data_IF_248549935978
#
_entry.id   IF_248549935978
#
_cell.length_a   1.000
_cell.length_b   1.000
_cell.length_c   1.000
_cell.angle_alpha   90.00
_cell.angle_beta   90.00
_cell.angle_gamma   90.00
#
_symmetry.space_group_name_H-M   'P 1'
#
loop_
_entity.id
_entity.type
_entity.pdbx_description
1 polymer ?
#
# COMPACT_ATOMS: atom_id res chain seq x y z
N UNK A 1 -6.39 -32.05 -31.24
CA UNK A 1 -5.68 -33.05 -29.80
C UNK A 1 -5.02 -31.57 -29.12
N UNK A 2 -5.83 -31.31 -28.40
CA UNK A 2 -5.88 -30.52 -27.38
C UNK A 2 -5.31 -31.08 -25.84
N UNK A 3 -4.07 -30.35 -25.71
CA UNK A 3 -3.77 -30.27 -23.89
C UNK A 3 -4.43 -29.66 -22.71
N UNK A 4 -4.77 -30.63 -22.19
CA UNK A 4 -5.62 -30.45 -20.74
C UNK A 4 -4.61 -29.14 -20.16
N UNK A 5 -5.00 -28.48 -19.83
CA UNK A 5 -5.22 -26.40 -19.06
C UNK A 5 -4.74 -26.81 -17.71
N UNK A 6 -3.19 -27.05 -17.86
CA UNK A 6 -3.21 -27.43 -16.22
C UNK A 6 -3.42 -26.09 -15.07
N UNK A 7 -4.04 -26.32 -14.37
CA UNK A 7 -4.51 -25.43 -13.20
C UNK A 7 -3.56 -24.75 -11.99
N UNK A 8 -3.25 -23.64 -12.24
CA UNK A 8 -2.16 -23.26 -11.48
C UNK A 8 -2.24 -23.69 -10.11
N UNK A 9 -0.92 -23.78 -9.49
CA UNK A 9 -0.91 -24.14 -8.32
C UNK A 9 -1.88 -23.52 -7.16
N UNK A 10 -2.33 -23.90 -6.26
CA UNK A 10 -2.98 -23.12 -5.24
C UNK A 10 -1.51 -22.83 -4.69
N UNK A 11 -2.11 -21.01 -4.05
CA UNK A 11 -0.67 -20.29 -3.18
C UNK A 11 -0.94 -21.12 -1.92
N UNK A 12 -0.05 -21.36 -0.99
CA UNK A 12 0.34 -21.85 0.45
C UNK A 12 -0.96 -20.87 1.01
N UNK A 13 -1.70 -21.56 1.75
CA UNK A 13 -2.62 -20.56 2.88
C UNK A 13 -1.33 -20.48 4.30
N UNK A 14 -1.59 -18.57 4.28
CA UNK A 14 -0.65 -18.25 4.95
C UNK A 14 -0.98 -18.38 6.72
N UNK A 15 -0.23 -18.95 7.37
CA UNK A 15 -0.79 -18.97 8.88
C UNK A 15 -1.60 -17.81 9.41
N UNK A 16 -2.52 -17.84 10.04
CA UNK A 16 -3.44 -17.32 10.78
C UNK A 16 -2.35 -16.37 11.29
N UNK A 17 -2.48 -15.43 10.79
CA UNK A 17 -1.75 -14.05 11.67
C UNK A 17 -2.80 -13.69 12.06
N UNK A 18 -2.98 -13.19 13.46
CA UNK A 18 -3.56 -12.17 14.62
C UNK A 18 -3.98 -10.57 14.04
N UNK A 19 -3.85 -10.66 12.81
CA UNK A 19 -3.99 -8.96 12.50
C UNK A 19 -5.79 -9.55 12.17
N UNK A 20 -6.69 -8.07 12.71
CA UNK A 20 -7.73 -7.95 12.47
C UNK A 20 -8.15 -8.05 10.79
N UNK A 21 -9.13 -8.69 10.53
CA UNK A 21 -9.80 -8.17 9.28
C UNK A 21 -9.99 -6.75 8.96
N UNK A 22 -9.43 -6.33 7.52
CA UNK A 22 -10.05 -5.08 7.15
C UNK A 22 -11.70 -5.40 6.90
N UNK A 23 -12.36 -4.33 7.20
CA UNK A 23 -13.82 -4.30 7.07
C UNK A 23 -14.86 -5.29 5.86
N UNK A 24 -13.75 -5.50 5.03
CA UNK A 24 -14.68 -5.86 3.67
C UNK A 24 -13.87 -7.32 4.15
N UNK A 25 -14.70 -8.47 4.36
CA UNK A 25 -14.50 -9.98 4.17
C UNK A 25 -13.56 -10.30 2.58
N UNK A 26 -12.63 -11.17 3.04
CA UNK A 26 -12.06 -11.52 1.46
C UNK A 26 -13.14 -12.04 0.30
N UNK A 27 -13.17 -11.61 -0.58
CA UNK A 27 -14.09 -11.70 -1.71
C UNK A 27 -15.53 -10.58 -1.76
N UNK A 28 -15.29 -9.84 -0.88
CA UNK A 28 -16.56 -8.82 -1.26
C UNK A 28 -16.20 -7.44 -2.17
N UNK A 29 -16.11 -8.01 -3.22
CA UNK A 29 -15.64 -6.62 -3.86
C UNK A 29 -17.03 -5.47 -4.04
N UNK A 30 -16.48 -4.25 -3.99
CA UNK A 30 -17.33 -3.29 -4.06
C UNK A 30 -18.47 -3.16 -5.38
N UNK A 31 -19.21 -3.37 -5.93
CA UNK A 31 -19.69 -3.46 -7.47
C UNK A 31 -20.14 -2.08 -7.71
N UNK A 32 -19.09 -2.01 -8.64
CA UNK A 32 -19.66 -0.29 -9.41
C UNK A 32 -21.33 -0.54 -9.50
N UNK A 33 -22.19 0.40 -9.61
CA UNK A 33 -23.58 0.25 -9.47
C UNK A 33 -24.39 0.88 -10.75
N UNK A 34 -23.34 2.31 -10.85
CA UNK A 34 -23.66 3.36 -11.33
C UNK A 34 -22.70 3.49 -12.74
N UNK A 35 -22.71 3.54 -14.05
CA UNK A 35 -21.49 4.57 -14.91
C UNK A 35 -21.21 5.49 -14.51
N UNK A 36 -20.61 6.33 -14.05
CA UNK A 36 -18.89 7.28 -14.01
C UNK A 36 -19.46 8.13 -15.33
N UNK A 37 -20.15 7.87 -16.38
CA UNK A 37 -20.40 8.71 -17.28
C UNK A 37 -21.26 9.22 -17.56
N UNK A 38 -22.53 8.36 -17.58
CA UNK A 38 -24.23 9.24 -17.60
C UNK A 38 -25.09 8.74 -16.33
N UNK A 39 -24.05 8.11 -15.83
CA UNK A 39 -25.28 8.03 -14.42
C UNK A 39 -26.18 6.48 -14.43
N UNK A 40 -26.67 5.83 -15.30
CA UNK A 40 -27.14 4.74 -16.11
C UNK A 40 -26.83 3.51 -15.33
N UNK A 41 -27.35 2.86 -14.01
CA UNK A 41 -27.00 1.48 -13.66
C UNK A 41 -26.35 0.83 -14.75
N UNK A 42 -24.98 0.02 -14.31
CA UNK A 42 -24.52 -0.65 -15.53
C UNK A 42 -24.83 -2.29 -14.94
N UNK A 43 -24.43 -3.10 -16.15
CA UNK A 43 -24.39 -4.47 -15.90
C UNK A 43 -22.93 -5.39 -15.73
N UNK A 44 -23.28 -6.54 -15.01
CA UNK A 44 -21.68 -7.33 -15.27
C UNK A 44 -22.06 -8.04 -16.21
N UNK A 45 -21.05 -7.93 -17.26
CA UNK A 45 -20.85 -8.97 -18.58
C UNK A 45 -19.59 -8.69 -19.33
N UNK A 46 -19.24 -9.88 -19.54
CA UNK A 46 -18.15 -10.15 -21.04
C UNK A 46 -18.29 -8.49 -21.96
N UNK A 47 -17.43 -7.83 -21.94
CA UNK A 47 -17.30 -6.80 -23.13
C UNK A 47 -16.73 -7.48 -24.24
N UNK A 48 -17.54 -6.41 -25.41
CA UNK A 48 -17.44 -6.94 -26.59
C UNK A 48 -15.78 -6.66 -27.35
N UNK A 49 -15.03 -6.33 -26.50
CA UNK A 49 -13.59 -6.01 -26.91
C UNK A 49 -12.87 -7.07 -26.49
N UNK A 50 -13.23 -8.17 -26.71
CA UNK A 50 -12.17 -9.43 -26.42
C UNK A 50 -11.77 -9.35 -24.94
N UNK A 51 -12.31 -8.62 -23.91
CA UNK A 51 -11.78 -9.13 -22.60
C UNK A 51 -12.54 -10.43 -22.12
N UNK A 52 -11.58 -11.24 -21.24
CA UNK A 52 -12.24 -12.57 -20.88
C UNK A 52 -13.04 -12.73 -19.78
N UNK A 53 -12.93 -11.24 -18.56
CA UNK A 53 -14.01 -11.13 -17.12
C UNK A 53 -14.31 -10.34 -17.25
N UNK A 54 -16.13 -10.39 -16.59
CA UNK A 54 -16.77 -9.51 -16.85
C UNK A 54 -16.36 -8.24 -15.83
N UNK A 55 -16.77 -7.25 -16.92
CA UNK A 55 -16.77 -5.74 -16.27
C UNK A 55 -18.23 -5.52 -15.92
N UNK A 56 -18.10 -4.21 -14.91
CA UNK A 56 -19.55 -2.97 -14.98
C UNK A 56 -19.62 -2.11 -16.59
N UNK A 57 -20.48 -2.86 -17.16
CA UNK A 57 -20.77 -2.32 -18.58
C UNK A 57 -22.19 -1.67 -18.34
N UNK A 58 -21.76 -0.32 -18.99
CA UNK A 58 -23.38 0.64 -19.25
C UNK A 58 -24.23 0.54 -20.27
N UNK A 59 -25.23 0.14 -19.83
CA UNK A 59 -26.14 -0.67 -21.61
C UNK A 59 -26.64 0.64 -22.29
N UNK A 60 -26.85 2.15 -21.26
CA UNK A 60 -27.03 3.07 -22.32
C UNK A 60 -25.70 3.72 -23.09
N UNK A 61 -24.36 3.80 -23.02
CA UNK A 61 -23.30 4.83 -23.31
C UNK A 61 -22.67 3.92 -23.45
N UNK A 62 -22.66 2.51 -23.49
CA UNK A 62 -21.44 1.01 -23.65
C UNK A 62 -20.44 1.11 -23.11
N UNK A 63 -19.72 2.16 -21.94
CA UNK A 63 -18.59 2.56 -21.28
C UNK A 63 -18.42 1.15 -20.27
N UNK A 64 -16.86 0.48 -20.85
CA UNK A 64 -16.56 -0.67 -19.86
C UNK A 64 -16.02 0.41 -18.45
N UNK A 65 -16.70 -0.40 -17.29
CA UNK A 65 -15.49 0.09 -16.39
C UNK A 65 -14.11 -0.75 -15.75
N UNK A 66 -13.12 -0.37 -16.17
CA UNK A 66 -12.48 -0.82 -15.13
C UNK A 66 -11.96 -1.15 -13.81
N UNK A 67 -11.68 -1.79 -13.18
CA UNK A 67 -11.34 -1.61 -11.39
C UNK A 67 -9.95 -2.39 -11.83
N UNK A 68 -8.95 -1.56 -10.97
CA UNK A 68 -7.18 -1.58 -10.80
C UNK A 68 -7.02 -1.55 -9.57
N UNK A 69 -5.97 -2.45 -9.06
CA UNK A 69 -5.49 -2.39 -7.81
C UNK A 69 -5.28 -0.97 -7.19
N UNK A 70 -5.33 -0.64 -6.15
CA UNK A 70 -5.23 0.83 -5.34
C UNK A 70 -3.68 0.95 -5.18
N UNK A 71 -2.81 2.09 -5.55
CA UNK A 71 -1.72 2.21 -5.29
C UNK A 71 -1.50 2.76 -3.80
N UNK A 72 -0.93 2.32 -2.89
CA UNK A 72 -0.53 3.27 -1.82
C UNK A 72 1.23 3.26 -1.85
N UNK A 73 1.47 4.45 -1.76
CA UNK A 73 2.97 4.89 -1.55
C UNK A 73 3.42 5.64 -0.45
N UNK A 74 4.77 5.22 -0.47
CA UNK A 74 5.02 5.91 0.96
C UNK A 74 6.33 5.95 1.25
N UNK A 75 7.24 5.93 2.41
CA UNK A 75 9.27 6.27 2.61
C UNK A 75 9.10 5.19 3.92
N UNK A 76 10.40 4.96 4.02
CA UNK A 76 11.04 4.87 4.76
C UNK A 76 12.23 5.59 5.30
N UNK A 77 11.79 6.81 5.94
CA UNK A 77 12.38 7.88 6.39
C UNK A 77 13.51 7.42 7.45
N UNK A 78 15.08 7.77 7.52
CA UNK A 78 15.59 7.14 8.18
C UNK A 78 16.94 8.50 8.51
N UNK A 79 17.09 8.46 9.67
CA UNK A 79 17.99 9.64 10.53
C UNK A 79 19.64 8.90 10.39
N UNK A 80 20.49 9.97 10.14
CA UNK A 80 21.98 9.64 10.16
C UNK A 80 22.22 8.23 11.14
N UNK A 81 21.75 8.83 12.20
CA UNK A 81 22.20 7.64 13.02
C UNK A 81 21.17 6.88 12.87
N UNK A 82 20.58 5.82 12.28
CA UNK A 82 19.82 5.01 11.38
C UNK A 82 18.58 4.59 12.58
N UNK A 83 17.95 4.99 13.35
CA UNK A 83 16.81 5.23 13.65
C UNK A 83 15.63 5.74 12.35
N UNK A 84 14.36 4.89 12.66
CA UNK A 84 13.25 5.11 11.10
C UNK A 84 12.32 6.09 11.99
N UNK A 85 11.87 6.54 11.08
CA UNK A 85 10.52 7.63 11.68
C UNK A 85 9.20 6.95 11.45
N UNK A 86 8.46 6.78 12.10
CA UNK A 86 7.06 5.92 12.19
C UNK A 86 6.45 7.44 12.80
N UNK A 87 4.70 7.55 12.06
CA UNK A 87 3.62 8.41 12.55
C UNK A 87 2.86 7.59 13.00
N UNK A 88 1.89 7.81 14.24
CA UNK A 88 1.06 7.58 14.77
C UNK A 88 0.03 8.02 14.40
N UNK A 89 -0.83 7.41 14.17
CA UNK A 89 -2.12 7.42 13.02
C UNK A 89 -3.37 8.10 13.71
N UNK A 90 -3.87 8.98 13.74
CA UNK A 90 -5.19 9.78 14.20
C UNK A 90 -6.44 10.03 13.04
N UNK A 91 -6.25 8.36 11.76
CA UNK A 91 -7.34 7.98 11.44
C UNK A 91 -7.47 6.70 11.18
N UNK A 92 -8.84 6.34 10.82
CA UNK A 92 -9.48 4.82 10.40
C UNK A 92 -8.81 4.52 9.45
N UNK A 93 -8.51 3.16 9.15
CA UNK A 93 -8.73 2.17 10.32
C UNK A 93 -7.22 2.72 10.71
N UNK A 94 -7.40 1.54 12.02
CA UNK A 94 -6.10 1.52 12.69
C UNK A 94 -5.75 2.71 13.54
N UNK A 95 -6.66 3.72 13.59
CA UNK A 95 -6.59 5.05 15.00
C UNK A 95 -5.30 4.51 16.21
N UNK A 96 -4.49 5.76 16.30
CA UNK A 96 -3.48 4.97 17.37
C UNK A 96 -2.33 3.81 17.18
N UNK A 97 -2.23 3.25 16.01
CA UNK A 97 -1.23 2.40 15.56
C UNK A 97 -0.46 2.95 14.92
N UNK A 98 1.05 2.73 14.94
CA UNK A 98 2.34 3.09 14.05
C UNK A 98 2.38 2.62 13.14
N UNK A 99 2.66 3.92 12.27
CA UNK A 99 3.04 3.19 10.67
C UNK A 99 3.89 4.20 9.84
N UNK A 100 4.38 3.37 8.99
CA UNK A 100 5.56 4.91 8.25
C UNK A 100 4.81 5.73 7.42
N UNK A 101 5.26 6.89 7.24
CA UNK A 101 3.93 7.76 6.15
C UNK A 101 3.42 6.69 4.90
N UNK A 102 2.29 7.03 4.43
CA UNK A 102 2.06 6.56 3.09
C UNK A 102 0.76 6.60 3.04
N UNK A 103 -0.10 6.45 1.78
CA UNK A 103 -1.52 6.61 1.80
C UNK A 103 -1.40 6.66 -0.21
N UNK A 104 -2.90 6.85 -0.47
CA UNK A 104 -3.16 6.77 -1.57
C UNK A 104 -2.43 7.68 -2.83
N UNK A 105 -1.83 7.00 -3.76
CA UNK A 105 -1.51 7.50 -4.87
C UNK A 105 -2.36 8.34 -5.11
N UNK A 106 -2.14 9.75 -6.05
CA UNK A 106 -2.83 10.54 -6.44
C UNK A 106 -2.83 10.65 -8.46
N UNK A 107 -3.93 10.80 -8.74
CA UNK A 107 -3.73 11.17 -10.55
C UNK A 107 -2.80 12.27 -10.66
N UNK A 108 -1.91 11.88 -11.43
CA UNK A 108 -0.73 12.87 -12.29
C UNK A 108 0.48 13.06 -11.53
N UNK A 109 0.45 12.31 -10.04
CA UNK A 109 2.21 12.07 -9.74
C UNK A 109 2.26 10.59 -10.15
N UNK A 110 3.65 10.62 -9.76
CA UNK A 110 4.70 9.76 -9.63
C UNK A 110 4.20 9.02 -8.47
N UNK A 111 4.45 7.57 -8.86
CA UNK A 111 4.87 6.87 -7.47
C UNK A 111 5.94 7.35 -6.22
N UNK A 112 6.77 7.44 -6.76
CA UNK A 112 7.97 8.98 -6.02
C UNK A 112 7.19 10.06 -5.39
N UNK A 113 6.78 10.92 -6.43
CA UNK A 113 5.94 12.27 -5.80
C UNK A 113 5.34 11.71 -4.90
N UNK A 114 3.85 10.92 -4.80
CA UNK A 114 2.91 10.67 -4.43
C UNK A 114 3.65 9.90 -2.71
N UNK A 115 4.93 9.16 -2.61
CA UNK A 115 5.33 9.15 -1.75
C UNK A 115 6.02 10.20 -0.53
N UNK A 116 6.80 11.16 -1.87
CA UNK A 116 6.81 11.89 -1.00
C UNK A 116 6.00 13.27 -0.30
N UNK A 117 5.19 13.48 -1.41
CA UNK A 117 3.76 14.30 -0.63
C UNK A 117 3.35 13.66 0.48
N UNK A 118 2.86 12.75 0.69
CA UNK A 118 2.28 11.61 1.83
C UNK A 118 3.42 11.78 3.02
N UNK A 119 5.09 11.43 2.98
CA UNK A 119 5.65 12.16 4.03
C UNK A 119 5.90 13.25 4.42
N UNK A 120 5.57 14.21 3.43
CA UNK A 120 5.74 15.61 3.70
C UNK A 120 3.72 15.64 4.99
N UNK A 121 3.00 15.19 4.32
CA UNK A 121 1.65 15.61 4.54
C UNK A 121 1.52 14.97 6.08
N UNK A 122 1.95 13.63 6.17
CA UNK A 122 2.01 12.99 7.77
C UNK A 122 3.07 13.18 8.63
N UNK A 123 4.44 13.72 8.02
CA UNK A 123 5.94 13.70 9.03
C UNK A 123 6.21 15.35 9.16
N UNK A 124 5.36 16.12 7.77
CA UNK A 124 6.10 17.30 7.83
C UNK A 124 7.72 17.29 7.82
N UNK A 125 8.12 16.33 7.48
CA UNK A 125 9.43 15.82 7.59
C UNK A 125 9.98 16.17 6.48
N UNK A 126 11.38 16.73 6.30
CA UNK A 126 12.69 16.95 5.28
C UNK A 126 13.53 16.02 5.31
N UNK A 127 13.64 15.50 3.75
CA UNK A 127 14.45 14.42 3.63
C UNK A 127 14.87 14.35 1.86
N UNK A 128 15.75 13.56 1.20
CA UNK A 128 16.01 13.04 0.32
C UNK A 128 15.99 11.86 -0.15
N UNK A 129 14.77 11.51 -1.71
CA UNK A 129 14.31 10.27 -1.82
C UNK A 129 15.49 9.52 -2.49
N UNK A 130 15.92 8.25 -1.67
CA UNK A 130 16.86 7.45 -2.62
C UNK A 130 16.42 6.06 -3.32
N UNK A 131 15.48 5.86 -3.31
CA UNK A 131 14.84 4.62 -4.49
C UNK A 131 13.76 3.80 -3.91
N UNK A 132 12.84 2.84 -4.78
CA UNK A 132 12.32 2.08 -4.56
C UNK A 132 13.05 0.98 -4.00
N UNK A 133 12.05 0.28 -2.52
CA UNK A 133 12.89 -0.47 -1.31
C UNK A 133 11.51 -1.58 -1.54
N UNK A 134 10.70 -1.69 -1.57
CA UNK A 134 9.44 -2.75 -1.39
C UNK A 134 8.15 -2.14 -2.33
N UNK A 135 8.24 -3.34 -3.12
CA UNK A 135 6.79 -3.55 -3.44
C UNK A 135 5.95 -4.74 -2.57
N UNK A 136 4.81 -4.67 -2.33
CA UNK A 136 3.90 -5.42 -0.95
C UNK A 136 2.74 -5.28 -1.70
N UNK A 137 2.33 -6.86 -2.61
CA UNK A 137 1.00 -6.84 -3.25
C UNK A 137 -0.07 -7.74 -2.21
N UNK A 138 -1.17 -6.82 -1.92
CA UNK A 138 -1.91 -7.09 -0.68
C UNK A 138 -3.67 -7.04 -1.83
N UNK A 139 -3.22 -8.40 -2.42
CA UNK A 139 -4.37 -8.81 -3.56
C UNK A 139 -5.37 -9.36 -2.97
N UNK A 140 -6.14 -9.48 -1.80
CA UNK A 140 -7.28 -10.02 -1.30
C UNK A 140 -8.08 -8.27 -0.59
N UNK A 141 -7.18 -7.13 -1.10
CA UNK A 141 -8.02 -5.98 -0.64
C UNK A 141 -7.46 -4.97 -1.79
N UNK A 142 -6.97 -5.50 -3.04
CA UNK A 142 -7.22 -5.20 -4.41
C UNK A 142 -6.21 -3.92 -3.59
N UNK A 143 -4.46 -4.02 -3.12
CA UNK A 143 -3.83 -2.98 -3.17
C UNK A 143 -2.61 -3.33 -3.41
N UNK A 144 -1.68 -2.31 -3.79
CA UNK A 144 -0.06 -2.60 -3.82
C UNK A 144 0.51 -1.15 -2.96
N UNK A 145 1.17 -1.95 -2.20
CA UNK A 145 2.05 -0.74 -1.54
C UNK A 145 2.92 -0.59 -1.71
N UNK A 146 3.79 0.55 -2.37
CA UNK A 146 5.45 0.74 -2.55
C UNK A 146 5.88 1.64 -1.81
N UNK A 147 7.29 1.36 -1.19
CA UNK A 147 7.78 2.17 -0.59
C UNK A 147 9.37 2.27 -0.77
N UNK A 148 9.74 3.40 -0.42
CA UNK A 148 10.94 4.12 -1.32
C UNK A 148 11.45 4.62 -0.10
N UNK A 149 13.14 4.04 0.20
CA UNK A 149 14.25 4.84 0.92
C UNK A 149 13.74 6.36 1.27
N UNK A 150 14.12 6.73 2.09
CA UNK A 150 14.73 8.79 2.54
C UNK A 150 15.22 8.78 2.88
N UNK A 151 16.31 9.65 3.11
CA UNK A 151 17.09 9.93 4.00
C UNK A 151 16.61 11.35 5.14
N UNK A 152 16.31 10.78 6.32
CA UNK A 152 16.35 12.67 6.81
C UNK A 152 17.52 13.55 6.73
N UNK A 153 16.88 14.95 6.33
CA UNK A 153 18.04 15.94 6.47
C UNK A 153 18.12 16.80 7.99
N UNK A 154 16.96 16.70 8.34
CA UNK A 154 17.30 17.09 10.07
C UNK A 154 16.26 15.87 11.12
N UNK A 155 15.81 16.20 11.98
CA UNK A 155 15.29 15.76 12.93
C UNK A 155 14.08 16.86 13.44
N UNK A 156 13.40 17.96 12.73
CA UNK A 156 12.68 18.37 12.98
C UNK A 156 11.48 18.11 12.08
N UNK A 157 9.98 17.64 12.82
CA UNK A 157 8.75 17.23 11.93
C UNK A 157 7.51 17.59 12.77
N UNK A 158 6.87 18.12 11.43
CA UNK A 158 5.73 18.67 12.34
C UNK A 158 4.31 18.29 11.59
N UNK A 159 4.04 17.13 12.01
CA UNK A 159 2.69 16.06 11.42
C UNK A 159 1.43 16.80 11.08
N UNK A 160 0.93 16.41 10.15
CA UNK A 160 -0.79 16.77 10.03
C UNK A 160 -1.45 16.42 10.73
N UNK A 161 -2.88 16.83 10.17
CA UNK A 161 -4.02 15.88 10.75
C UNK A 161 -4.58 14.77 11.00
N UNK A 162 -3.87 14.00 10.11
CA UNK A 162 -4.25 12.60 10.32
C UNK A 162 -2.93 11.83 10.91
N UNK A 163 -1.86 12.56 11.57
CA UNK A 163 -1.03 12.45 12.57
C UNK A 163 -0.95 12.23 13.78
N UNK A 164 -1.28 11.87 14.90
CA UNK A 164 -0.92 12.18 16.29
C UNK A 164 0.43 12.49 16.67
N UNK A 165 1.34 12.00 16.71
CA UNK A 165 2.94 11.83 16.91
C UNK A 165 3.29 11.65 15.42
N UNK A 166 4.79 11.96 15.14
CA UNK A 166 6.04 11.53 14.45
C UNK A 166 7.40 11.42 15.02
N UNK A 167 7.67 10.41 15.75
CA UNK A 167 8.75 9.68 16.29
C UNK A 167 9.75 8.78 15.05
N UNK A 168 10.84 9.17 16.06
CA UNK A 168 12.05 8.41 15.61
C UNK A 168 12.39 6.99 16.51
N UNK A 169 12.54 6.13 15.57
CA UNK A 169 12.98 4.41 16.59
C UNK A 169 14.15 3.94 16.52
N UNK A 170 14.95 3.51 17.50
CA UNK A 170 16.17 2.33 16.70
C UNK A 170 15.14 1.12 16.66
N UNK A 171 15.55 0.33 16.29
CA UNK A 171 15.31 -1.27 15.84
C UNK A 171 14.95 -1.59 17.06
N UNK A 172 15.63 -1.84 18.03
CA UNK A 172 15.39 -2.15 19.63
C UNK A 172 13.92 -1.60 19.84
N UNK A 173 13.47 -0.53 19.95
CA UNK A 173 11.96 -0.09 20.39
C UNK A 173 10.88 0.44 19.44
N UNK A 174 11.20 -0.19 18.54
CA UNK A 174 9.96 0.36 17.32
C UNK A 174 8.88 -1.27 17.90
N UNK A 175 7.62 -0.59 18.21
CA UNK A 175 6.44 -1.25 18.50
C UNK A 175 6.14 -2.43 17.44
N UNK A 176 6.52 -3.56 17.74
CA UNK A 176 5.69 -4.19 16.62
C UNK A 176 4.65 -4.89 16.69
N UNK A 177 4.08 -4.79 17.99
CA UNK A 177 2.44 -5.17 17.93
C UNK A 177 1.77 -3.85 17.97
N UNK A 178 2.18 -3.23 18.07
CA UNK A 178 0.93 -1.57 17.43
C UNK A 178 1.73 -1.51 16.04
N UNK A 179 2.21 -2.05 15.44
CA UNK A 179 2.39 -1.27 13.99
C UNK A 179 0.79 -1.55 13.40
N UNK A 180 0.53 -0.71 12.54
CA UNK A 180 -0.68 -0.72 12.01
C UNK A 180 -1.32 -1.76 10.77
N UNK A 181 -0.18 -1.84 10.06
CA UNK A 181 -0.35 -2.96 8.82
C UNK A 181 0.84 -3.71 8.70
N UNK A 182 0.36 -4.71 8.06
CA UNK A 182 1.68 -6.03 7.63
C UNK A 182 2.42 -5.70 6.56
N UNK A 183 2.13 -4.60 6.01
CA UNK A 183 2.93 -4.43 4.89
C UNK A 183 4.20 -3.68 5.50
N UNK A 184 4.02 -2.64 6.46
CA UNK A 184 4.91 -1.72 6.99
C UNK A 184 6.23 -2.72 8.26
N UNK A 185 5.40 -3.98 8.82
CA UNK A 185 5.74 -4.75 9.46
C UNK A 185 7.13 -5.57 8.50
N UNK A 186 6.31 -5.84 7.79
CA UNK A 186 7.47 -6.86 6.70
C UNK A 186 8.85 -5.90 5.95
N UNK A 187 8.51 -4.59 5.42
CA UNK A 187 9.17 -3.45 4.86
C UNK A 187 10.43 -3.11 5.70
N UNK A 188 10.04 -2.99 6.76
CA UNK A 188 11.05 -2.65 8.55
C UNK A 188 11.79 -3.92 8.26
N UNK A 189 11.34 -4.98 8.36
CA UNK A 189 12.03 -5.90 7.87
C UNK A 189 13.29 -6.17 7.23
N UNK A 190 12.79 -6.12 6.40
CA UNK A 190 13.56 -6.22 5.23
C UNK A 190 14.53 -4.82 5.03
N UNK A 191 13.89 -3.70 6.06
CA UNK A 191 14.93 -2.91 5.90
C UNK A 191 16.17 -3.01 7.04
N UNK A 192 15.63 -3.67 8.54
CA UNK A 192 16.88 -3.42 9.21
C UNK A 192 17.81 -5.05 9.13
N UNK A 193 17.04 -6.33 8.44
CA UNK A 193 18.04 -7.08 7.22
C UNK A 193 18.79 -6.20 6.06
N UNK A 194 18.60 -5.65 5.66
CA UNK A 194 19.39 -5.03 4.05
C UNK A 194 20.81 -4.12 4.82
N UNK A 195 20.06 -3.43 5.76
CA UNK A 195 21.17 -2.51 6.83
C UNK A 195 22.45 -3.58 7.69
N UNK A 196 21.51 -4.57 8.44
CA UNK A 196 22.92 -5.00 8.64
C UNK A 196 23.84 -6.20 8.05
N UNK A 197 23.22 -6.31 6.67
CA UNK A 197 24.07 -6.45 5.19
C UNK A 197 25.28 -5.14 4.88
N UNK A 198 24.59 -4.09 4.91
CA UNK A 198 24.97 -2.84 4.43
C UNK A 198 25.29 -2.81 2.71
N UNK A 199 23.89 -3.74 2.71
CA UNK A 199 23.20 -3.80 1.38
C UNK A 199 21.88 -4.25 1.04
N UNK A 200 21.25 -2.71 0.53
CA UNK A 200 20.04 -2.19 0.34
C UNK A 200 19.39 -2.86 -1.18
N UNK A 201 18.60 -3.95 -0.89
CA UNK A 201 18.34 -4.81 -2.19
C UNK A 201 16.91 -4.31 -2.81
N UNK A 202 16.10 -4.67 -3.87
CA UNK A 202 14.76 -4.82 -4.10
C UNK A 202 14.18 -5.67 -3.37
N UNK A 203 13.10 -5.47 -3.05
CA UNK A 203 12.01 -6.88 -2.11
C UNK A 203 10.63 -6.41 -2.59
N UNK A 204 10.33 -8.08 -3.15
CA UNK A 204 8.71 -7.89 -3.76
C UNK A 204 8.32 -9.32 -3.30
N UNK A 205 6.89 -8.64 -2.60
CA UNK A 205 6.01 -10.08 -1.62
C UNK A 205 5.23 -9.47 -1.94
N UNK A 206 4.20 -10.62 -1.90
CA UNK A 206 2.25 -11.43 -1.79
C UNK A 206 2.21 -11.50 -0.17
N UNK A 207 0.87 -10.95 0.13
CA UNK A 207 0.65 -11.10 1.83
C UNK A 207 -1.15 -11.04 1.18
#
# INVERSE_FOLDING_TARGET
MLLPESKPPALPHSPATGWPEWPLAAGQRRLIKHCRACGTSVVYCLPDDGDTRERAVCPACHTVHYENPLNVVGTVPVADDGRVLLCLRNIEPRRGKWTLPAGFMELGETTAEGAARETVEEAGAQFEMQGLFTIVNVARVGQVHLFYRARLLNMVFNPGTETIEARLFAESDIPWDELAFHTVSQTLKYFFTDRRKGVFGFHSLDI
#
